data_IF_388344137552
#
_entry.id   IF_388344137552
#
_cell.length_a   1.000
_cell.length_b   1.000
_cell.length_c   1.000
_cell.angle_alpha   90.00
_cell.angle_beta   90.00
_cell.angle_gamma   90.00
#
_symmetry.space_group_name_H-M   'P 1'
#
loop_
_entity.id
_entity.type
_entity.pdbx_description
1 polymer ?
#
# COMPACT_ATOMS: atom_id res chain seq x y z
N UNK A 1 11.81 16.69 -1.00
CA UNK A 1 9.92 16.67 -2.30
C UNK A 1 10.46 15.63 -3.59
N UNK A 2 9.48 14.72 -3.47
CA UNK A 2 9.63 13.50 -4.25
C UNK A 2 8.02 14.27 -5.46
N UNK A 3 8.28 15.17 -6.13
CA UNK A 3 7.42 16.04 -6.68
C UNK A 3 7.39 15.64 -8.08
N UNK A 4 7.53 14.39 -8.43
CA UNK A 4 7.99 13.86 -10.16
C UNK A 4 6.39 13.31 -10.61
N UNK A 5 5.26 13.56 -9.93
CA UNK A 5 3.96 12.87 -10.68
C UNK A 5 3.73 11.75 -10.60
N UNK A 6 4.40 10.80 -10.02
CA UNK A 6 4.72 9.37 -10.01
C UNK A 6 3.03 8.54 -9.85
N UNK A 7 2.41 9.11 -8.73
CA UNK A 7 1.28 9.01 -8.82
C UNK A 7 0.37 9.01 -9.96
N UNK A 8 0.02 9.82 -10.41
CA UNK A 8 -0.95 10.44 -11.97
C UNK A 8 -0.15 9.56 -13.15
N UNK A 9 1.40 9.80 -13.15
CA UNK A 9 2.17 8.39 -14.19
C UNK A 9 1.58 6.97 -14.38
N UNK A 10 1.58 6.50 -13.01
CA UNK A 10 0.85 4.93 -12.70
C UNK A 10 -0.07 4.85 -12.61
N UNK A 11 -1.24 6.04 -12.47
CA UNK A 11 -2.56 6.13 -12.79
C UNK A 11 -3.10 6.07 -14.71
N UNK A 12 -2.32 7.15 -14.93
CA UNK A 12 -2.51 7.23 -16.83
C UNK A 12 -2.17 5.64 -17.05
N UNK A 13 -0.85 5.20 -16.96
CA UNK A 13 -0.69 3.84 -17.59
C UNK A 13 -1.49 2.42 -16.89
N UNK A 14 -2.05 2.80 -16.03
CA UNK A 14 -3.14 1.53 -15.15
C UNK A 14 -4.63 1.83 -16.16
N UNK A 15 -4.91 3.38 -16.60
CA UNK A 15 -6.10 3.78 -17.25
C UNK A 15 -5.84 2.80 -18.73
N UNK A 16 -4.37 3.45 -19.41
CA UNK A 16 -4.71 2.74 -20.60
C UNK A 16 -4.38 1.17 -20.64
N UNK A 17 -4.43 0.14 -19.38
CA UNK A 17 -4.23 -1.13 -19.93
C UNK A 17 -5.80 -1.18 -19.42
N UNK A 18 -6.33 -0.58 -18.85
CA UNK A 18 -7.55 -1.03 -18.44
C UNK A 18 -8.11 -1.04 -19.64
N UNK A 19 -8.18 0.09 -20.41
CA UNK A 19 -8.81 0.46 -21.45
C UNK A 19 -8.38 -0.56 -22.57
N UNK A 20 -7.22 -1.51 -22.49
CA UNK A 20 -7.35 -2.57 -23.74
C UNK A 20 -7.67 -3.96 -22.62
N UNK A 21 -8.76 -3.48 -21.64
CA UNK A 21 -9.77 -4.75 -21.10
C UNK A 21 -8.62 -5.71 -20.63
N UNK A 22 -7.04 -4.97 -20.10
CA UNK A 22 -6.94 -5.63 -18.75
C UNK A 22 -7.80 -5.47 -17.85
N UNK A 23 -7.59 -6.51 -16.59
CA UNK A 23 -7.94 -6.70 -15.20
C UNK A 23 -6.99 -6.09 -14.10
N UNK A 24 -6.53 -4.60 -14.20
CA UNK A 24 -5.84 -4.14 -13.25
C UNK A 24 -6.04 -3.55 -12.36
N UNK A 25 -4.95 -3.58 -11.06
CA UNK A 25 -5.22 -2.72 -9.98
C UNK A 25 -3.57 -1.95 -9.71
N UNK A 26 -3.64 -1.51 -9.04
CA UNK A 26 -2.44 -0.17 -8.58
C UNK A 26 -2.27 -0.23 -6.81
N UNK A 27 -1.05 0.06 -6.16
CA UNK A 27 -0.38 -0.52 -4.80
C UNK A 27 0.07 0.93 -4.58
N UNK A 28 -0.14 1.81 -3.43
CA UNK A 28 1.17 2.43 -3.21
C UNK A 28 1.79 1.94 -1.84
N UNK A 29 3.12 1.64 -2.05
CA UNK A 29 4.14 1.32 -0.46
C UNK A 29 4.55 2.93 -0.25
N UNK A 30 3.95 3.17 1.25
CA UNK A 30 4.49 4.28 1.67
C UNK A 30 6.00 3.76 2.49
N UNK A 31 6.93 4.98 2.40
CA UNK A 31 8.14 4.35 3.62
C UNK A 31 8.19 4.57 4.93
N UNK A 32 7.53 5.31 5.17
CA UNK A 32 6.74 6.26 6.36
C UNK A 32 6.16 5.40 7.43
N UNK A 33 6.83 5.55 8.85
CA UNK A 33 6.44 4.75 10.49
C UNK A 33 5.29 4.70 10.46
N UNK A 34 4.32 5.76 10.04
CA UNK A 34 3.38 5.41 10.62
C UNK A 34 2.45 4.51 9.81
N UNK A 35 1.30 3.70 11.40
CA UNK A 35 0.84 2.48 10.41
C UNK A 35 -0.14 3.04 9.69
N UNK A 36 -0.88 3.75 9.77
CA UNK A 36 -1.86 4.73 8.58
C UNK A 36 -1.70 5.95 8.64
N UNK A 37 -2.58 6.66 7.18
CA UNK A 37 -2.24 8.06 7.21
C UNK A 37 -3.26 8.56 8.29
N UNK A 38 -4.00 8.18 8.61
CA UNK A 38 -5.19 8.22 9.64
C UNK A 38 -5.14 9.48 10.64
N UNK A 39 -3.78 9.50 11.29
CA UNK A 39 -3.24 10.05 12.40
C UNK A 39 -2.33 11.36 12.10
N UNK A 40 -2.26 11.55 10.65
CA UNK A 40 -1.10 12.58 9.66
C UNK A 40 -2.11 13.80 9.59
N UNK A 41 -1.00 15.26 9.47
CA UNK A 41 -1.70 16.29 9.46
C UNK A 41 -1.94 16.10 8.28
N UNK A 42 -3.07 16.68 8.12
CA UNK A 42 -3.61 17.51 6.17
C UNK A 42 -2.76 18.74 5.82
N UNK A 43 -2.46 19.00 6.66
CA UNK A 43 -1.14 20.58 6.46
C UNK A 43 0.09 19.43 6.01
N UNK A 44 0.76 18.66 6.10
CA UNK A 44 2.10 18.05 6.17
C UNK A 44 2.02 17.38 4.91
N UNK A 45 1.07 16.63 5.14
CA UNK A 45 0.70 15.05 4.28
C UNK A 45 -0.26 15.24 3.17
N UNK A 46 -0.99 16.37 2.72
CA UNK A 46 -2.32 16.90 2.46
C UNK A 46 -3.62 15.43 2.66
N UNK A 47 -4.26 15.21 1.66
CA UNK A 47 -5.39 14.61 2.43
C UNK A 47 -5.54 13.16 2.68
N UNK A 48 -6.04 13.07 3.65
CA UNK A 48 -6.47 11.42 3.91
C UNK A 48 -7.55 11.05 3.06
N UNK A 49 -7.05 10.43 2.03
CA UNK A 49 -8.22 9.47 1.07
C UNK A 49 -8.57 7.98 2.26
N UNK A 50 -10.20 8.04 2.22
CA UNK A 50 -10.63 6.85 3.09
C UNK A 50 -11.61 6.03 1.74
N UNK A 51 -10.88 4.89 1.73
CA UNK A 51 -11.61 3.73 0.48
C UNK A 51 -12.63 3.15 1.13
N UNK A 52 -13.41 2.15 0.32
CA UNK A 52 -14.84 1.47 0.63
C UNK A 52 -15.00 0.93 1.56
N UNK A 53 -13.59 0.33 2.05
CA UNK A 53 -13.76 -0.96 2.79
C UNK A 53 -13.48 0.14 4.31
N UNK A 54 -12.88 1.31 3.96
CA UNK A 54 -12.67 2.43 5.76
C UNK A 54 -11.44 1.98 6.08
N UNK A 55 -10.60 1.58 5.18
CA UNK A 55 -9.15 2.03 5.20
C UNK A 55 -9.04 3.72 5.03
N UNK A 56 -8.36 4.27 5.73
CA UNK A 56 -7.63 5.55 5.65
C UNK A 56 -6.43 5.17 5.53
N UNK A 57 -6.04 6.05 4.10
CA UNK A 57 -5.12 5.97 3.14
C UNK A 57 -4.28 7.08 2.40
N UNK A 58 -3.05 7.11 1.64
CA UNK A 58 -2.50 8.20 1.28
C UNK A 58 -3.30 8.51 -0.10
N UNK A 59 -3.13 9.91 -0.15
CA UNK A 59 -3.97 10.39 -1.40
C UNK A 59 -3.92 10.33 -2.47
N UNK A 60 -2.88 9.40 -2.82
CA UNK A 60 -2.63 8.37 -4.08
C UNK A 60 -3.34 7.69 -4.52
N UNK A 61 -4.09 6.74 -3.53
CA UNK A 61 -4.98 6.23 -3.84
C UNK A 61 -6.69 6.43 -4.45
N UNK A 62 -6.90 8.14 -4.41
CA UNK A 62 -7.75 8.75 -4.80
C UNK A 62 -7.47 8.97 -6.77
N UNK A 63 -5.89 9.16 -6.33
CA UNK A 63 -6.05 9.42 -7.73
C UNK A 63 -6.47 7.80 -8.39
N UNK A 64 -5.64 6.74 -8.37
CA UNK A 64 -5.82 5.31 -9.02
C UNK A 64 -7.66 5.14 -9.10
N UNK A 65 -8.07 5.81 -7.98
CA UNK A 65 -9.96 5.56 -8.44
C UNK A 65 -10.33 6.44 -9.47
N UNK A 66 -9.78 7.23 -9.95
CA UNK A 66 -10.14 8.94 -10.09
C UNK A 66 -9.63 8.43 -12.09
N UNK A 67 -8.72 7.26 -12.00
CA UNK A 67 -8.41 7.14 -13.05
C UNK A 67 -8.51 5.56 -13.85
N UNK A 68 -8.96 4.57 -12.94
CA UNK A 68 -9.48 3.26 -13.52
C UNK A 68 -10.78 2.82 -12.34
N UNK A 69 -11.82 1.72 -12.81
CA UNK A 69 -13.00 1.35 -12.59
C UNK A 69 -12.91 0.84 -10.85
N UNK A 70 -10.92 -0.16 -11.07
CA UNK A 70 -11.03 -1.00 -9.52
C UNK A 70 -11.20 -0.20 -8.50
N UNK A 71 -12.11 -0.69 -7.77
CA UNK A 71 -12.15 0.16 -5.48
C UNK A 71 -10.86 -0.70 -5.36
N UNK A 72 -10.23 0.74 -5.00
CA UNK A 72 -8.94 0.36 -3.61
C UNK A 72 -9.48 0.21 -2.12
N UNK A 73 -8.64 -0.76 -1.74
CA UNK A 73 -9.17 -0.75 -0.12
C UNK A 73 -7.99 -1.00 0.19
N UNK A 74 -8.03 -1.57 1.83
CA UNK A 74 -6.76 -1.36 3.13
C UNK A 74 -5.58 -2.45 2.02
N UNK A 75 -5.83 -3.16 1.34
CA UNK A 75 -4.74 -3.99 0.46
C UNK A 75 -3.40 -3.01 -0.35
N UNK A 76 -4.22 -2.12 -0.74
CA UNK A 76 -4.16 -1.24 -2.11
C UNK A 76 -2.91 -0.04 -0.67
N UNK A 77 -2.99 0.26 -0.20
CA UNK A 77 -1.82 0.74 0.84
C UNK A 77 -0.98 0.57 1.57
N UNK A 78 0.28 0.41 1.76
CA UNK A 78 0.74 -0.18 3.04
C UNK A 78 2.27 0.65 3.14
N UNK A 79 2.61 0.38 4.83
CA UNK A 79 3.44 1.81 5.36
C UNK A 79 4.57 0.97 5.82
N UNK A 80 5.66 1.40 5.64
CA UNK A 80 7.00 1.04 6.72
C UNK A 80 6.05 0.34 7.99
N UNK A 81 5.56 1.12 9.03
CA UNK A 81 5.25 1.20 10.24
C UNK A 81 4.04 -0.20 10.21
N UNK A 82 3.34 0.08 9.34
CA UNK A 82 2.56 -1.36 9.10
C UNK A 82 3.13 -2.77 9.17
N UNK A 83 4.11 -2.77 7.91
CA UNK A 83 5.20 -4.42 8.17
C UNK A 83 5.66 -4.31 9.69
N UNK A 84 6.44 -3.47 10.23
CA UNK A 84 7.05 -3.57 11.06
C UNK A 84 6.11 -4.07 12.55
N UNK A 85 5.24 -3.23 12.28
CA UNK A 85 4.20 -3.89 13.47
C UNK A 85 3.46 -5.06 13.73
N UNK A 86 3.68 -5.58 12.17
CA UNK A 86 2.97 -6.98 12.02
C UNK A 86 4.48 -8.18 12.31
N UNK A 87 5.24 -7.76 11.86
CA UNK A 87 6.24 -8.32 11.90
C UNK A 87 6.76 -8.58 13.52
N UNK A 88 6.88 -7.48 14.50
CA UNK A 88 6.73 -7.25 15.77
C UNK A 88 6.02 -8.13 16.49
N UNK A 89 4.29 -8.33 15.68
CA UNK A 89 3.45 -8.93 16.76
C UNK A 89 3.67 -10.04 16.26
N UNK A 90 3.83 -11.16 14.94
CA UNK A 90 4.36 -12.04 14.48
C UNK A 90 5.01 -13.03 15.90
N UNK A 91 6.17 -12.03 16.28
CA UNK A 91 7.35 -12.25 16.71
C UNK A 91 7.03 -12.47 18.41
N UNK A 92 6.49 -11.77 18.84
CA UNK A 92 6.09 -11.82 20.20
C UNK A 92 4.40 -13.01 20.47
N UNK A 93 4.28 -13.47 19.29
CA UNK A 93 3.39 -14.46 19.55
C UNK A 93 3.95 -15.88 19.36
N UNK A 94 5.58 -15.80 19.14
CA UNK A 94 6.57 -16.74 18.62
C UNK A 94 6.52 -17.94 17.21
N UNK A 95 5.49 -16.85 16.01
CA UNK A 95 5.57 -17.22 14.60
C UNK A 95 7.37 -17.75 14.43
N UNK A 96 8.23 -16.78 14.84
CA UNK A 96 9.32 -17.11 13.94
C UNK A 96 9.59 -18.21 14.92
N UNK A 97 9.53 -18.97 15.79
CA UNK A 97 10.42 -20.31 16.69
C UNK A 97 11.60 -19.94 17.68
N UNK A 98 11.47 -18.49 17.88
CA UNK A 98 12.70 -18.18 18.98
C UNK A 98 14.08 -17.99 17.34
N UNK A 99 14.00 -17.65 15.96
CA UNK A 99 14.80 -16.97 15.24
C UNK A 99 14.77 -15.28 16.04
N UNK A 100 16.36 -15.31 15.23
CA UNK A 100 16.83 -13.57 15.17
C UNK A 100 15.58 -12.92 14.02
N UNK A 101 14.75 -12.06 14.38
CA UNK A 101 14.38 -10.97 13.65
C UNK A 101 15.21 -10.23 12.54
N UNK A 102 14.77 -9.95 11.66
CA UNK A 102 16.07 -9.27 10.47
C UNK A 102 15.26 -8.55 9.39
N UNK A 103 16.01 -7.52 9.04
CA UNK A 103 15.07 -6.37 7.64
C UNK A 103 15.31 -8.20 6.55
N UNK A 104 16.41 -8.55 6.05
CA UNK A 104 16.37 -9.31 5.17
C UNK A 104 16.16 -10.91 6.36
N UNK A 105 15.86 -12.20 6.02
CA UNK A 105 14.46 -11.88 4.98
C UNK A 105 13.02 -11.31 5.82
N UNK A 106 13.09 -11.20 6.94
CA UNK A 106 11.48 -11.17 7.54
C UNK A 106 10.72 -9.98 7.19
N UNK A 107 10.96 -8.78 7.29
CA UNK A 107 10.74 -7.66 6.44
C UNK A 107 10.20 -7.54 5.28
N UNK A 108 11.70 -7.99 4.36
CA UNK A 108 11.25 -8.38 2.72
C UNK A 108 10.20 -9.29 2.42
N UNK A 109 10.05 -10.37 3.10
CA UNK A 109 9.47 -11.56 3.02
C UNK A 109 7.90 -10.58 3.58
N UNK A 110 7.59 -10.28 4.59
CA UNK A 110 6.60 -9.30 4.95
C UNK A 110 5.82 -8.16 4.17
N UNK A 111 6.53 -7.98 3.02
CA UNK A 111 6.57 -7.04 1.81
C UNK A 111 6.15 -7.91 0.79
N UNK A 112 7.36 -8.86 0.14
CA UNK A 112 6.23 -9.30 -0.56
C UNK A 112 5.06 -10.09 -0.39
N UNK A 113 4.97 -10.52 0.58
CA UNK A 113 3.32 -11.37 0.92
C UNK A 113 2.13 -10.20 0.93
N UNK A 114 2.84 -9.03 1.09
CA UNK A 114 1.15 -7.79 0.82
C UNK A 114 1.45 -7.69 -0.91
N UNK A 115 2.74 -7.81 -1.46
CA UNK A 115 2.42 -7.18 -2.67
C UNK A 115 2.15 -8.01 -3.82
N UNK A 116 2.26 -9.17 -3.36
CA UNK A 116 1.57 -10.96 -4.17
C UNK A 116 -0.09 -10.72 -3.74
N UNK A 117 -0.19 -10.41 -2.46
CA UNK A 117 -1.83 -10.61 -2.09
C UNK A 117 -2.46 -9.42 -2.68
N UNK A 118 -1.89 -8.37 -2.92
CA UNK A 118 -2.65 -7.38 -3.43
C UNK A 118 -2.62 -7.26 -4.79
N UNK A 119 -1.90 -8.18 -5.47
CA UNK A 119 -2.05 -8.07 -7.14
C UNK A 119 -3.26 -9.37 -7.71
N UNK A 120 -3.92 -10.24 -5.99
CA UNK A 120 -4.55 -11.03 -6.28
C UNK A 120 -5.27 -10.89 -7.37
N UNK A 121 -5.43 -11.60 -8.24
CA UNK A 121 -7.16 -11.74 -9.20
C UNK A 121 -7.14 -10.71 -10.16
N UNK A 122 -5.60 -9.62 -10.32
CA UNK A 122 -5.37 -8.82 -11.46
C UNK A 122 -4.87 -9.36 -12.66
N UNK A 123 -4.91 -9.13 -13.99
CA UNK A 123 -3.67 -9.33 -14.76
C UNK A 123 -1.67 -8.65 -14.66
#
# INVERSE_FOLDING_TARGET
VSSLGKGIAAASLAAILEARGLNVTIMKLDPYINVDPGTMSPIQHGEVFVTEDGAETDLDLGHYERFIRTKMTRRNNFTTGRIYSEVLRKERRGDYLGATIQVIPHITNAIKERMIAGGEGHD
#
